data_IF_264979505429
#
_entry.id   IF_264979505429
#
_cell.length_a   1.000
_cell.length_b   1.000
_cell.length_c   1.000
_cell.angle_alpha   90.00
_cell.angle_beta   90.00
_cell.angle_gamma   90.00
#
_symmetry.space_group_name_H-M   'P 1'
#
loop_
_entity.id
_entity.type
_entity.pdbx_description
1 polymer ?
#
# COMPACT_ATOMS: atom_id res chain seq x y z
N UNK A 1 -21.57 1.29 8.57
CA UNK A 1 -22.12 0.72 8.25
C UNK A 1 -21.65 -0.77 8.35
N UNK A 2 -22.16 -1.81 7.85
CA UNK A 2 -21.89 -3.39 8.70
C UNK A 2 -20.49 -3.83 8.08
N UNK A 3 -19.68 -3.43 8.93
CA UNK A 3 -18.20 -4.07 8.18
C UNK A 3 -18.38 -5.39 7.71
N UNK A 4 -18.97 -6.61 7.85
CA UNK A 4 -19.51 -7.96 7.15
C UNK A 4 -19.92 -7.47 5.66
N UNK A 5 -20.67 -6.64 5.66
CA UNK A 5 -21.23 -6.45 4.31
C UNK A 5 -20.53 -5.50 3.59
N UNK A 6 -19.61 -4.66 4.17
CA UNK A 6 -18.87 -3.88 3.38
C UNK A 6 -17.92 -4.75 2.52
N UNK A 7 -16.98 -5.84 3.54
CA UNK A 7 -16.31 -6.59 2.93
C UNK A 7 -16.96 -7.39 1.99
N UNK A 8 -18.23 -8.44 1.84
CA UNK A 8 -18.77 -8.55 0.99
C UNK A 8 -18.69 -8.10 0.02
N UNK A 9 -19.25 -6.70 -0.55
CA UNK A 9 -19.54 -5.88 -1.57
C UNK A 9 -18.13 -5.92 -2.08
N UNK A 10 -16.89 -5.02 -1.36
CA UNK A 10 -15.41 -5.43 -1.92
C UNK A 10 -14.97 -6.53 -2.73
N UNK A 11 -16.09 -7.55 -2.01
CA UNK A 11 -15.03 -8.85 -3.03
C UNK A 11 -16.12 -9.14 -4.10
N UNK A 12 -17.27 -9.22 -3.79
CA UNK A 12 -17.89 -9.37 -5.30
C UNK A 12 -17.72 -8.58 -6.19
N UNK A 13 -17.21 -7.20 -5.97
CA UNK A 13 -16.74 -6.11 -6.97
C UNK A 13 -15.47 -6.82 -7.64
N UNK A 14 -14.56 -7.35 -6.59
CA UNK A 14 -13.30 -8.00 -7.07
C UNK A 14 -13.63 -9.37 -7.92
N UNK A 15 -14.05 -10.00 -7.30
CA UNK A 15 -15.02 -11.21 -8.35
C UNK A 15 -15.57 -10.97 -9.61
N UNK A 16 -16.32 -9.79 -9.84
CA UNK A 16 -16.71 -9.57 -10.92
C UNK A 16 -15.46 -8.64 -12.34
N UNK A 17 -14.92 -7.98 -11.63
CA UNK A 17 -13.50 -7.52 -11.88
C UNK A 17 -12.59 -8.51 -12.63
N UNK A 18 -12.03 -9.27 -11.90
CA UNK A 18 -11.66 -10.99 -12.72
C UNK A 18 -12.46 -11.57 -12.91
N UNK A 19 -13.55 -11.98 -13.39
CA UNK A 19 -14.55 -12.36 -14.47
C UNK A 19 -14.57 -11.71 -15.62
N UNK A 20 -14.72 -10.40 -15.68
CA UNK A 20 -14.94 -9.64 -16.69
C UNK A 20 -13.25 -9.30 -18.05
N UNK A 21 -12.38 -9.47 -16.78
CA UNK A 21 -10.66 -9.36 -17.49
C UNK A 21 -10.80 -10.36 -18.87
N UNK A 22 -10.51 -9.27 -19.36
CA UNK A 22 -10.17 -10.35 -21.60
C UNK A 22 -8.90 -10.71 -21.02
N UNK A 23 -8.22 -11.53 -21.55
CA UNK A 23 -7.18 -12.74 -21.82
C UNK A 23 -6.50 -12.25 -23.27
N UNK A 24 -5.46 -11.59 -23.46
CA UNK A 24 -4.87 -10.75 -22.41
C UNK A 24 -5.28 -9.96 -21.37
N UNK A 25 -5.28 -9.23 -20.56
CA UNK A 25 -5.61 -8.21 -19.94
C UNK A 25 -5.43 -6.94 -21.06
N UNK A 26 -5.99 -5.78 -20.32
CA UNK A 26 -5.35 -4.66 -21.26
C UNK A 26 -4.04 -4.08 -20.63
N UNK A 27 -3.57 -4.41 -19.57
CA UNK A 27 -2.70 -3.71 -18.60
C UNK A 27 -3.10 -2.32 -18.43
N UNK A 28 -3.88 -1.70 -17.74
CA UNK A 28 -4.65 -0.19 -17.68
C UNK A 28 -4.04 -0.02 -16.13
N UNK A 29 -3.56 1.45 -15.65
CA UNK A 29 -3.59 1.53 -14.33
C UNK A 29 -4.67 1.57 -13.57
N UNK A 30 -5.52 1.85 -13.94
CA UNK A 30 -6.70 2.27 -13.68
C UNK A 30 -7.03 0.65 -12.69
N UNK A 31 -7.34 -0.26 -13.61
CA UNK A 31 -7.75 -1.92 -13.61
C UNK A 31 -7.17 -2.00 -12.37
N UNK A 32 -5.48 -2.06 -12.37
CA UNK A 32 -4.61 -2.80 -11.69
C UNK A 32 -4.21 -2.37 -10.16
N UNK A 33 -4.74 -0.97 -10.03
CA UNK A 33 -4.86 -0.15 -8.92
C UNK A 33 -5.96 -0.74 -8.27
N UNK A 34 -7.41 -0.92 -9.10
CA UNK A 34 -8.41 -1.31 -8.05
C UNK A 34 -8.00 -3.13 -7.79
N UNK A 35 -8.19 -3.37 -8.55
CA UNK A 35 -7.82 -5.09 -8.08
C UNK A 35 -6.54 -5.39 -7.18
N UNK A 36 -5.85 -4.27 -6.75
CA UNK A 36 -4.60 -4.40 -6.16
C UNK A 36 -4.97 -3.78 -4.45
N UNK A 37 -6.13 -2.67 -4.51
CA UNK A 37 -6.89 -1.84 -3.89
C UNK A 37 -7.98 -3.11 -3.25
N UNK A 38 -8.75 -3.24 -4.06
CA UNK A 38 -9.93 -4.67 -3.82
C UNK A 38 -9.14 -5.73 -2.75
N UNK A 39 -8.55 -6.23 -3.45
CA UNK A 39 -7.33 -7.35 -2.39
C UNK A 39 -7.04 -6.77 -1.25
N UNK A 40 -6.33 -5.44 -1.02
CA UNK A 40 -6.55 -5.18 0.13
C UNK A 40 -7.28 -5.11 0.98
N UNK A 41 -8.04 -4.60 0.48
CA UNK A 41 -9.52 -4.16 1.53
C UNK A 41 -10.52 -5.15 1.62
N UNK A 42 -10.00 -6.09 0.99
CA UNK A 42 -11.15 -7.89 1.14
C UNK A 42 -9.73 -8.08 2.61
N UNK A 43 -8.62 -7.79 2.48
CA UNK A 43 -7.51 -8.70 3.53
C UNK A 43 -7.90 -7.50 4.73
N UNK A 44 -7.62 -6.34 4.70
CA UNK A 44 -7.83 -5.47 6.20
C UNK A 44 -9.67 -6.31 6.53
N UNK A 45 -10.27 -5.97 5.61
CA UNK A 45 -12.21 -5.87 6.69
C UNK A 45 -11.80 -7.58 7.07
N UNK A 46 -11.69 -8.51 6.53
CA UNK A 46 -11.39 -9.99 7.36
C UNK A 46 -10.24 -9.87 8.66
N UNK A 47 -9.35 -9.34 8.99
CA UNK A 47 -8.31 -8.94 9.18
C UNK A 47 -9.28 -8.63 10.22
N UNK A 48 -10.22 -7.28 10.37
CA UNK A 48 -10.47 -6.33 11.72
C UNK A 48 -11.86 -7.64 12.17
N UNK A 49 -12.30 -8.40 11.08
CA UNK A 49 -13.47 -9.18 11.87
C UNK A 49 -12.61 -10.48 12.79
N UNK A 50 -11.57 -10.97 12.15
CA UNK A 50 -10.81 -12.19 12.82
C UNK A 50 -9.50 -12.06 13.72
N UNK A 51 -9.10 -10.92 13.81
CA UNK A 51 -7.81 -10.49 14.22
C UNK A 51 -6.60 -11.52 13.80
N UNK A 52 -6.85 -12.27 12.74
CA UNK A 52 -6.07 -12.99 12.25
C UNK A 52 -5.28 -12.64 10.83
N UNK A 53 -3.87 -12.07 10.62
CA UNK A 53 -3.58 -11.53 9.61
C UNK A 53 -3.48 -12.57 8.50
N UNK A 54 -3.51 -14.07 8.78
CA UNK A 54 -3.04 -14.74 7.54
C UNK A 54 -4.24 -14.64 6.29
N UNK A 55 -4.86 -14.49 6.07
CA UNK A 55 -5.98 -13.86 4.96
C UNK A 55 -5.57 -12.65 4.76
N UNK A 56 -5.19 -11.52 5.56
CA UNK A 56 -4.67 -10.37 4.81
C UNK A 56 -3.60 -10.37 4.25
N UNK A 57 -2.66 -11.29 4.45
CA UNK A 57 -1.00 -11.65 4.31
C UNK A 57 -1.48 -12.15 2.89
N UNK A 58 -2.25 -13.18 2.68
CA UNK A 58 -2.59 -13.96 1.09
C UNK A 58 -3.29 -12.85 0.35
N UNK A 59 -3.97 -12.01 0.56
CA UNK A 59 -5.18 -10.97 -0.40
C UNK A 59 -3.57 -9.86 -0.63
N UNK A 60 -3.07 -9.49 -0.03
CA UNK A 60 -2.09 -8.14 -0.06
C UNK A 60 -0.70 -8.69 -1.31
N UNK A 61 -0.61 -10.10 -0.80
CA UNK A 61 0.53 -10.86 -1.79
C UNK A 61 -0.39 -10.87 -3.17
N UNK A 62 -1.82 -11.49 -3.62
CA UNK A 62 -2.32 -11.21 -5.01
C UNK A 62 -2.48 -10.24 -5.23
N UNK A 63 -2.88 -9.36 -4.46
CA UNK A 63 -2.39 -7.58 -5.09
C UNK A 63 -1.18 -7.34 -5.06
N UNK A 64 0.22 -7.25 -4.46
CA UNK A 64 1.29 -7.23 -5.01
C UNK A 64 1.84 -8.24 -6.52
N UNK A 65 0.97 -9.50 -6.46
CA UNK A 65 1.22 -10.06 -7.75
C UNK A 65 0.80 -9.41 -9.12
N UNK A 66 -0.69 -9.23 -8.73
CA UNK A 66 -1.26 -8.64 -10.17
C UNK A 66 -0.59 -7.19 -10.52
N UNK A 67 0.17 -6.51 -9.37
CA UNK A 67 0.69 -4.90 -10.11
C UNK A 67 1.70 -5.37 -10.39
N UNK A 68 2.43 -6.43 -10.21
CA UNK A 68 4.21 -6.66 -10.87
C UNK A 68 3.79 -7.31 -12.11
N UNK A 69 2.48 -8.06 -12.79
CA UNK A 69 2.48 -8.68 -13.71
C UNK A 69 2.17 -7.11 -14.75
N UNK A 70 1.34 -6.39 -14.32
CA UNK A 70 0.99 -4.84 -14.84
C UNK A 70 2.22 -3.77 -15.21
N UNK A 71 3.33 -3.87 -14.34
CA UNK A 71 4.18 -3.16 -13.94
C UNK A 71 4.77 -3.67 -15.11
N UNK A 72 5.43 -4.89 -15.04
CA UNK A 72 6.31 -5.89 -16.36
C UNK A 72 5.76 -6.08 -17.94
N UNK A 73 4.16 -5.77 -17.90
CA UNK A 73 3.62 -6.05 -19.36
C UNK A 73 3.12 -4.56 -20.05
N UNK A 74 2.62 -3.36 -19.06
CA UNK A 74 2.26 -1.83 -19.21
C UNK A 74 3.04 -1.43 -20.29
N UNK A 75 2.45 -0.26 -20.87
CA UNK A 75 3.26 0.51 -22.02
C UNK A 75 3.56 1.33 -20.63
N UNK A 76 4.98 2.07 -20.98
CA UNK A 76 5.29 3.28 -19.99
C UNK A 76 4.53 4.81 -19.83
N UNK A 77 3.69 4.62 -20.84
CA UNK A 77 2.87 6.00 -21.16
C UNK A 77 1.59 5.31 -19.77
N UNK A 78 0.98 4.20 -19.11
CA UNK A 78 0.61 3.67 -18.37
C UNK A 78 0.79 3.73 -17.05
N UNK A 79 2.39 3.93 -17.02
CA UNK A 79 2.82 3.18 -15.52
C UNK A 79 2.96 4.96 -14.59
N UNK A 80 2.90 5.00 -13.75
CA UNK A 80 3.07 5.93 -13.02
C UNK A 80 3.41 5.74 -11.20
N UNK A 81 4.62 5.79 -11.26
CA UNK A 81 5.42 5.16 -9.91
C UNK A 81 4.62 5.66 -8.35
N UNK A 82 4.61 6.75 -8.26
CA UNK A 82 3.75 7.25 -7.21
C UNK A 82 2.32 6.63 -6.79
N UNK A 83 1.86 5.70 -7.83
CA UNK A 83 0.68 5.29 -7.57
C UNK A 83 0.49 3.35 -8.04
N UNK A 84 1.68 3.28 -7.14
CA UNK A 84 2.44 1.79 -6.62
C UNK A 84 2.50 1.53 -5.20
N UNK A 85 0.65 1.61 -4.53
CA UNK A 85 0.41 1.57 -3.32
C UNK A 85 0.53 -0.14 -2.75
N UNK A 86 1.05 -0.51 -3.62
CA UNK A 86 1.32 -2.34 -3.17
C UNK A 86 3.02 -2.50 -2.90
N UNK A 87 3.57 -1.12 -2.87
CA UNK A 87 4.76 -1.38 -2.15
C UNK A 87 4.99 -0.83 -0.97
N UNK A 88 3.77 -0.76 -0.20
CA UNK A 88 3.65 -1.11 1.47
C UNK A 88 3.09 -2.16 1.42
N UNK A 89 2.63 -3.05 1.22
CA UNK A 89 2.07 -4.08 0.98
C UNK A 89 2.95 -4.88 1.34
N UNK A 90 4.49 -4.45 0.19
CA UNK A 90 5.24 -5.48 -0.13
C UNK A 90 6.53 -5.55 1.25
N UNK A 91 6.84 -3.75 1.32
CA UNK A 91 7.42 -4.05 3.04
C UNK A 91 6.46 -4.73 4.07
N UNK A 92 5.62 -4.74 4.31
CA UNK A 92 4.17 -5.12 5.22
C UNK A 92 4.94 -6.69 5.28
N UNK A 93 4.85 -8.15 4.45
CA UNK A 93 5.01 -8.81 4.00
C UNK A 93 6.84 -9.20 3.96
N UNK A 94 7.73 -7.95 3.99
CA UNK A 94 8.62 -8.10 4.03
C UNK A 94 9.41 -9.23 2.50
N UNK A 95 8.71 -8.70 1.57
CA UNK A 95 8.81 -9.89 0.60
C UNK A 95 10.07 -8.93 -0.65
N UNK A 96 11.18 -9.17 -0.37
CA UNK A 96 12.14 -8.41 -0.85
C UNK A 96 12.54 -9.07 -2.31
N UNK A 97 12.06 -10.50 -2.68
CA UNK A 97 11.62 -10.36 -4.07
C UNK A 97 10.35 -9.86 -4.82
N UNK A 98 9.49 -9.60 -4.26
CA UNK A 98 8.50 -8.91 -4.91
C UNK A 98 8.53 -6.88 -4.78
N UNK A 99 9.23 -6.70 -3.73
CA UNK A 99 9.96 -5.59 -3.81
C UNK A 99 10.73 -5.04 -4.97
N UNK A 100 11.99 -6.45 -5.42
CA UNK A 100 12.85 -5.68 -6.18
C UNK A 100 11.98 -5.47 -7.97
N UNK A 101 11.57 -6.70 -7.67
CA UNK A 101 10.43 -6.84 -8.79
C UNK A 101 10.02 -5.77 -9.36
N UNK A 102 9.24 -4.92 -8.23
CA UNK A 102 8.76 -3.73 -8.45
C UNK A 102 9.27 -2.43 -8.83
N UNK A 103 10.34 -2.35 -8.25
CA UNK A 103 11.24 -1.22 -7.90
C UNK A 103 12.19 -1.19 -9.76
N UNK A 104 12.47 -2.49 -9.86
CA UNK A 104 13.12 -2.36 -11.43
C UNK A 104 12.29 -2.26 -12.46
N UNK A 105 10.56 -2.67 -12.07
CA UNK A 105 9.60 -2.69 -13.32
C UNK A 105 8.71 -1.00 -13.00
N UNK A 106 8.97 -0.48 -12.27
CA UNK A 106 8.03 0.73 -12.08
C UNK A 106 8.81 1.58 -12.58
N UNK A 107 8.43 2.97 -13.52
CA UNK A 107 9.08 4.22 -13.94
C UNK A 107 9.96 4.59 -13.13
N UNK A 108 10.93 5.16 -14.32
CA UNK A 108 12.30 5.92 -13.68
C UNK A 108 12.20 7.70 -13.69
N UNK A 109 10.97 7.99 -14.79
CA UNK A 109 10.69 9.58 -14.50
C UNK A 109 9.65 9.57 -14.78
N UNK A 110 9.35 10.83 -13.69
CA UNK A 110 7.84 11.19 -13.96
C UNK A 110 7.23 11.07 -14.88
N UNK A 111 5.91 10.65 -14.48
CA UNK A 111 4.76 10.61 -15.20
C UNK A 111 3.69 11.61 -15.38
N UNK A 112 3.86 13.11 -15.93
CA UNK A 112 2.87 14.56 -15.40
C UNK A 112 2.02 14.55 -16.42
N UNK A 113 1.29 13.00 -16.57
CA UNK A 113 -0.16 13.08 -17.03
C UNK A 113 -0.81 12.36 -16.01
N UNK A 114 -0.32 11.78 -14.87
CA UNK A 114 -0.86 10.55 -13.42
C UNK A 114 -0.14 11.13 -12.47
N UNK A 115 0.59 11.41 -12.47
CA UNK A 115 1.52 12.23 -11.12
C UNK A 115 1.63 13.35 -10.95
N UNK A 116 2.29 13.27 -9.52
CA UNK A 116 2.68 14.89 -9.19
C UNK A 116 4.28 13.96 -8.52
N UNK A 117 5.11 15.52 -8.93
CA UNK A 117 6.48 15.06 -8.87
C UNK A 117 6.70 14.72 -7.38
N UNK A 118 6.34 15.06 -6.38
CA UNK A 118 6.70 14.93 -5.00
C UNK A 118 6.20 13.66 -4.87
N UNK A 119 4.73 12.99 -4.87
CA UNK A 119 4.55 11.72 -4.88
C UNK A 119 5.05 10.78 -5.85
N UNK A 120 5.68 11.16 -7.07
CA UNK A 120 6.65 10.34 -7.86
C UNK A 120 8.09 10.21 -7.04
N UNK A 121 8.54 11.17 -6.66
CA UNK A 121 10.07 11.15 -5.98
C UNK A 121 9.88 10.33 -4.27
N UNK A 122 8.90 10.06 -3.67
CA UNK A 122 8.35 10.02 -2.42
C UNK A 122 8.20 8.33 -2.83
N UNK A 123 8.11 7.76 -3.69
CA UNK A 123 7.57 5.89 -4.05
C UNK A 123 8.94 6.12 -4.78
N UNK A 124 9.90 6.72 -5.72
CA UNK A 124 10.71 6.06 -6.50
C UNK A 124 12.11 6.44 -5.33
N UNK A 125 12.33 7.03 -4.56
CA UNK A 125 13.21 6.81 -3.26
C UNK A 125 12.99 5.87 -2.70
N UNK A 126 11.57 5.14 -2.01
CA UNK A 126 11.96 3.69 -1.72
C UNK A 126 11.99 2.90 -2.37
N UNK A 127 11.13 2.88 -3.34
CA UNK A 127 11.68 1.41 -4.36
C UNK A 127 13.54 1.40 -4.18
N UNK A 128 14.12 2.50 -4.60
CA UNK A 128 15.58 2.39 -4.69
C UNK A 128 16.48 2.14 -3.41
N UNK A 129 15.81 3.21 -2.66
CA UNK A 129 16.50 2.78 -1.00
C UNK A 129 16.01 1.09 -0.77
N UNK A 130 14.70 0.60 -0.73
CA UNK A 130 14.20 -0.27 -0.13
C UNK A 130 14.40 -1.84 -0.98
N UNK A 131 13.93 -1.32 -2.25
CA UNK A 131 13.70 -2.33 -3.75
C UNK A 131 14.49 -2.96 -4.00
N UNK A 132 15.57 -1.70 -4.28
CA UNK A 132 17.01 -2.24 -5.36
C UNK A 132 17.80 -2.21 -4.24
N UNK A 133 18.27 -1.76 -2.88
CA UNK A 133 19.37 -1.64 -1.76
C UNK A 133 20.30 -0.33 -2.04
N UNK A 134 19.90 0.43 -2.88
CA UNK A 134 20.77 1.13 -2.87
C UNK A 134 21.01 1.80 -1.93
N UNK A 135 22.55 2.24 -1.49
CA UNK A 135 23.27 3.36 -0.47
C UNK A 135 22.30 5.04 -0.56
N UNK A 136 22.32 5.36 0.49
CA UNK A 136 21.53 6.82 0.68
C UNK A 136 22.44 8.02 -0.28
N UNK A 137 23.84 7.57 -0.53
CA UNK A 137 24.14 8.47 -1.49
C UNK A 137 23.97 8.26 -2.87
N UNK A 138 23.59 7.10 -3.24
CA UNK A 138 22.79 7.10 -4.72
C UNK A 138 21.47 7.62 -4.99
N UNK A 139 20.86 7.66 -3.80
CA UNK A 139 19.69 8.61 -3.86
C UNK A 139 19.37 10.10 -3.63
N UNK A 140 20.65 10.60 -3.09
CA UNK A 140 20.57 11.82 -2.81
C UNK A 140 20.03 13.09 -3.56
N UNK A 141 20.32 12.87 -5.53
CA UNK A 141 19.77 13.91 -5.93
C UNK A 141 17.89 13.85 -5.94
N UNK A 142 17.87 12.80 -5.84
CA UNK A 142 16.32 12.46 -5.52
C UNK A 142 15.83 13.09 -4.38
N UNK A 143 16.71 12.98 -3.23
CA UNK A 143 16.29 13.62 -1.91
C UNK A 143 16.29 15.42 -2.23
N UNK A 144 17.02 15.72 -2.83
CA UNK A 144 17.51 17.23 -3.11
C UNK A 144 16.09 17.89 -4.08
N UNK A 145 16.13 16.73 -5.02
CA UNK A 145 14.69 17.27 -5.87
C UNK A 145 13.58 17.33 -4.78
N UNK A 146 13.24 16.28 -4.24
CA UNK A 146 12.29 16.18 -3.22
C UNK A 146 12.56 17.54 -1.63
N UNK A 147 13.30 17.66 -1.85
CA UNK A 147 13.31 19.08 -0.38
C UNK A 147 13.35 20.41 -1.20
N UNK A 148 13.62 20.42 -2.83
CA UNK A 148 12.94 21.84 -3.41
C UNK A 148 11.64 22.20 -3.29
N UNK A 149 10.81 20.74 -3.99
CA UNK A 149 9.48 20.56 -3.54
C UNK A 149 8.88 21.32 -2.13
N UNK A 150 9.53 20.23 -1.29
CA UNK A 150 9.37 20.57 -0.03
C UNK A 150 9.13 21.74 0.98
N UNK A 151 10.17 22.46 0.21
CA UNK A 151 10.15 23.71 0.91
C UNK A 151 9.55 24.86 -0.05
N UNK A 152 9.25 24.53 -0.99
CA UNK A 152 7.41 25.56 -1.67
C UNK A 152 6.45 24.82 -1.05
N UNK A 153 6.13 23.86 -0.83
CA UNK A 153 5.34 23.52 -0.17
C UNK A 153 5.04 22.12 1.25
N UNK A 154 5.19 21.89 1.99
CA UNK A 154 5.52 21.34 3.21
C UNK A 154 4.91 19.94 2.62
N UNK A 155 5.44 18.97 3.09
CA UNK A 155 5.64 17.35 2.44
C UNK A 155 6.14 16.72 3.97
N UNK A 156 5.20 16.09 4.72
CA UNK A 156 5.55 15.49 5.59
C UNK A 156 6.21 13.87 5.42
N UNK A 157 6.14 13.63 4.36
CA UNK A 157 6.65 12.32 3.29
C UNK A 157 8.03 12.91 3.33
N UNK A 158 8.71 13.64 3.20
CA UNK A 158 9.68 14.48 2.77
C UNK A 158 10.55 14.14 4.23
N UNK A 159 10.05 14.97 5.12
CA UNK A 159 10.18 14.55 6.55
C UNK A 159 10.67 13.75 6.96
N UNK A 160 9.75 12.51 6.58
CA UNK A 160 9.46 11.12 7.75
C UNK A 160 10.82 10.27 6.82
N UNK A 161 11.55 10.89 5.19
CA UNK A 161 12.04 9.96 4.62
C UNK A 161 13.63 10.52 5.16
N UNK A 162 13.70 11.88 5.41
CA UNK A 162 15.12 12.86 5.83
C UNK A 162 15.02 12.13 7.38
N UNK A 163 14.94 12.26 8.19
CA UNK A 163 14.30 11.10 9.42
C UNK A 163 14.59 9.53 9.86
N UNK A 164 14.12 8.97 8.78
CA UNK A 164 14.37 7.47 8.52
C UNK A 164 15.76 7.41 8.33
N UNK A 165 16.08 8.37 6.94
CA UNK A 165 17.67 8.25 6.61
C UNK A 165 18.85 8.47 7.93
N UNK A 166 18.44 9.62 8.19
CA UNK A 166 19.87 10.52 9.08
C UNK A 166 19.48 9.62 10.97
N UNK A 167 18.28 8.78 10.74
CA UNK A 167 18.01 8.31 12.48
C UNK A 167 17.55 8.91 13.37
N UNK A 168 17.21 10.60 13.11
CA UNK A 168 16.75 11.00 14.05
C UNK A 168 15.22 10.95 14.79
N UNK A 169 15.44 10.16 15.60
CA UNK A 169 14.06 9.68 16.14
C UNK A 169 13.06 10.51 16.13
N UNK A 170 12.97 11.62 16.96
CA UNK A 170 11.86 12.60 17.23
C UNK A 170 11.46 12.88 15.54
N UNK A 171 11.67 13.78 15.07
CA UNK A 171 11.50 13.97 13.50
C UNK A 171 11.11 12.60 12.79
N UNK A 172 10.87 11.70 12.83
CA UNK A 172 10.25 10.48 12.44
C UNK A 172 9.09 10.65 12.99
N UNK A 173 9.34 10.46 14.51
CA UNK A 173 7.72 10.09 15.04
C UNK A 173 6.81 11.34 14.96
N UNK A 174 7.36 12.36 14.70
CA UNK A 174 6.75 13.86 14.85
C UNK A 174 6.06 13.91 13.23
N UNK A 175 7.04 13.34 12.50
CA UNK A 175 6.53 13.25 10.70
C UNK A 175 4.96 12.25 10.35
N UNK A 176 5.64 10.91 11.80
CA UNK A 176 4.64 10.40 11.54
C UNK A 176 3.35 10.21 12.07
N UNK A 177 3.24 11.32 13.03
CA UNK A 177 2.09 11.53 13.78
C UNK A 177 1.40 11.95 13.02
N UNK A 178 1.66 13.07 11.85
CA UNK A 178 1.34 13.64 11.25
C UNK A 178 0.45 13.27 10.20
N UNK A 179 1.05 12.17 9.54
CA UNK A 179 0.73 11.36 8.90
C UNK A 179 -0.76 10.21 8.89
N UNK A 180 -0.62 10.16 10.29
CA UNK A 180 -1.79 9.39 11.33
C UNK A 180 -2.44 10.20 11.04
N UNK A 181 -2.57 11.50 11.48
CA UNK A 181 -3.56 12.33 11.36
C UNK A 181 -4.37 12.79 9.92
N UNK A 182 -3.37 12.89 8.79
CA UNK A 182 -3.88 13.07 7.77
C UNK A 182 -4.98 11.96 7.33
N UNK A 183 -4.27 10.78 7.63
CA UNK A 183 -5.22 9.45 7.00
C UNK A 183 -6.36 9.58 7.89
N UNK A 184 -6.60 9.39 9.41
CA UNK A 184 -7.81 9.62 9.75
C UNK A 184 -8.84 10.77 9.60
N UNK A 185 -8.01 11.98 9.44
CA UNK A 185 -8.89 13.46 8.85
C UNK A 185 -9.56 12.67 7.41
N UNK A 186 -8.77 12.11 6.44
CA UNK A 186 -9.21 11.80 5.06
C UNK A 186 -10.53 10.54 5.50
N UNK A 187 -10.47 9.84 6.20
CA UNK A 187 -11.60 8.99 6.71
C UNK A 187 -12.73 9.04 7.21
N UNK A 188 -12.18 10.15 8.00
CA UNK A 188 -13.55 11.09 9.11
C UNK A 188 -14.85 11.59 8.67
N UNK A 189 -14.58 12.03 6.82
CA UNK A 189 -15.63 12.32 6.43
C UNK A 189 -15.90 11.64 5.66
N UNK A 190 -16.21 10.89 6.14
CA UNK A 190 -16.50 9.40 5.11
C UNK A 190 -15.60 8.83 4.11
N UNK A 191 -14.44 9.47 3.43
CA UNK A 191 -13.64 8.92 3.05
C UNK A 191 -13.14 10.20 1.96
N UNK A 192 -12.43 10.21 0.42
CA UNK A 192 -12.43 11.27 -0.20
C UNK A 192 -13.83 11.37 -0.75
N UNK A 193 -14.41 12.46 -0.71
CA UNK A 193 -15.72 12.79 -1.04
C UNK A 193 -15.89 12.30 -2.36
N UNK A 194 -15.22 12.37 -3.48
CA UNK A 194 -14.43 12.09 -4.98
C UNK A 194 -13.94 10.88 -5.36
N UNK A 195 -13.66 10.28 -4.42
CA UNK A 195 -12.74 8.39 -4.53
C UNK A 195 -13.11 7.43 -3.78
N UNK A 196 -13.71 7.72 -2.24
CA UNK A 196 -14.15 6.68 -1.34
C UNK A 196 -15.66 6.30 -1.78
N UNK A 197 -15.63 5.08 -1.42
CA UNK A 197 -16.68 4.51 -0.93
C UNK A 197 -17.47 4.32 0.22
N UNK A 198 -18.58 4.83 1.02
CA UNK A 198 -18.67 4.07 2.22
C UNK A 198 -18.20 3.03 2.92
N UNK A 199 -18.23 1.73 2.24
CA UNK A 199 -17.78 0.60 2.10
C UNK A 199 -16.36 0.57 2.38
N UNK A 200 -15.26 1.41 1.60
CA UNK A 200 -14.59 1.14 2.00
C UNK A 200 -13.94 2.22 2.95
N UNK A 201 -14.40 3.51 3.42
CA UNK A 201 -14.17 4.19 4.57
C UNK A 201 -14.02 2.97 5.78
N UNK A 202 -15.32 2.25 5.90
CA UNK A 202 -15.42 1.65 6.82
C UNK A 202 -14.33 0.59 7.60
N UNK A 203 -13.86 0.09 6.00
CA UNK A 203 -12.27 -0.52 6.16
C UNK A 203 -11.21 -0.45 6.48
N UNK A 204 -11.26 0.53 5.58
CA UNK A 204 -9.72 1.29 5.57
C UNK A 204 -9.47 2.48 6.94
N UNK A 205 -10.37 3.19 7.16
CA UNK A 205 -10.45 4.10 8.16
C UNK A 205 -9.31 3.62 9.54
N UNK A 206 -9.16 1.68 9.86
CA UNK A 206 -8.55 1.14 10.97
C UNK A 206 -7.43 1.18 10.58
N UNK A 207 -6.93 0.58 9.48
CA UNK A 207 -5.84 0.08 9.20
C UNK A 207 -4.93 1.11 8.15
N UNK A 208 -3.93 1.62 8.28
CA UNK A 208 -3.10 1.96 7.04
C UNK A 208 -1.98 1.36 6.99
N UNK A 209 -1.47 0.58 5.79
CA UNK A 209 -0.39 -0.39 5.25
C UNK A 209 0.72 0.45 5.12
N UNK A 210 0.69 2.26 4.45
CA UNK A 210 2.11 2.80 4.81
C UNK A 210 2.52 2.79 6.13
N UNK A 211 1.78 3.23 7.06
CA UNK A 211 2.02 3.72 8.43
C UNK A 211 2.85 2.42 9.16
N UNK A 212 1.98 0.95 8.63
CA UNK A 212 2.47 -0.09 9.30
C UNK A 212 3.67 -0.74 8.35
N UNK A 213 3.88 -0.25 7.20
CA UNK A 213 5.16 -0.26 6.46
C UNK A 213 6.09 0.37 6.71
N UNK A 214 6.29 1.80 7.95
CA UNK A 214 6.74 2.54 8.50
C UNK A 214 7.29 2.23 9.22
N UNK A 215 6.13 1.88 10.42
CA UNK A 215 7.00 1.21 12.31
C UNK A 215 7.46 0.24 11.31
N UNK A 216 7.63 -0.98 10.84
CA UNK A 216 8.11 -1.80 10.25
C UNK A 216 9.75 -1.53 9.61
N UNK A 217 9.87 -0.33 8.93
CA UNK A 217 11.08 -0.05 8.27
C UNK A 217 11.57 0.40 10.02
N UNK A 218 11.24 1.71 10.74
CA UNK A 218 11.77 1.92 11.47
C UNK A 218 12.06 0.98 12.77
N UNK A 219 11.67 -0.04 12.98
CA UNK A 219 11.73 -1.32 13.83
C UNK A 219 13.18 -1.77 13.15
N UNK A 220 13.12 -2.01 12.31
CA UNK A 220 14.48 -2.65 11.48
C UNK A 220 15.71 -1.61 11.67
N UNK A 221 15.44 -0.10 11.57
CA UNK A 221 16.19 0.66 11.48
C UNK A 221 16.91 1.35 13.14
N UNK A 222 15.98 0.21 14.24
CA UNK A 222 16.17 0.71 15.40
C UNK A 222 15.55 1.77 16.18
N UNK A 223 14.83 2.50 14.91
CA UNK A 223 14.35 3.69 15.64
C UNK A 223 12.31 3.88 16.14
N UNK A 224 12.01 2.77 15.74
CA UNK A 224 10.83 2.19 16.87
C UNK A 224 10.98 2.51 18.36
N UNK A 225 10.32 3.32 18.68
CA UNK A 225 9.15 3.41 20.14
C UNK A 225 8.52 2.34 20.66
N UNK A 226 7.99 1.98 21.24
CA UNK A 226 7.07 0.66 21.89
C UNK A 226 5.56 1.28 21.99
N UNK A 227 5.48 2.49 21.16
CA UNK A 227 4.05 3.27 21.18
C UNK A 227 3.33 2.74 20.45
N UNK A 228 1.94 2.06 21.35
CA UNK A 228 0.71 2.03 20.47
C UNK A 228 0.19 2.50 19.68
N UNK A 229 0.30 2.65 18.24
CA UNK A 229 -0.23 3.38 17.28
C UNK A 229 -1.52 2.49 16.52
N UNK A 230 -2.91 3.66 16.59
CA UNK A 230 -4.15 3.25 16.19
C UNK A 230 -4.46 2.10 15.00
N UNK A 231 -3.67 3.08 14.43
CA UNK A 231 -3.73 2.73 12.57
C UNK A 231 -2.71 1.48 12.08
N UNK A 232 -2.12 0.59 13.25
CA UNK A 232 -1.06 -0.68 12.95
C UNK A 232 -1.43 -1.65 14.31
N UNK A 233 -2.69 -2.02 14.06
CA UNK A 233 -2.85 -3.05 15.79
C UNK A 233 -2.09 -4.03 15.48
N UNK A 234 -1.81 -4.37 16.91
CA UNK A 234 -1.02 -5.40 17.30
C UNK A 234 -0.19 -6.72 16.34
N UNK A 235 -1.27 -7.10 15.83
CA UNK A 235 -1.27 -8.72 14.89
C UNK A 235 -0.41 -8.40 13.98
N UNK A 236 -0.89 -6.78 13.23
CA UNK A 236 -0.20 -6.64 11.95
C UNK A 236 1.18 -6.62 12.07
N UNK A 237 1.63 -5.75 13.09
CA UNK A 237 3.61 -5.56 13.83
C UNK A 237 3.72 -6.89 13.99
N UNK A 238 3.29 -8.11 14.54
CA UNK A 238 3.90 -8.95 14.85
C UNK A 238 4.00 -9.81 13.16
N UNK A 239 2.80 -9.96 12.32
CA UNK A 239 2.59 -10.67 11.33
C UNK A 239 3.72 -10.08 10.06
N UNK A 240 2.75 -10.69 9.02
CA UNK A 240 3.52 -10.32 7.41
C UNK A 240 5.07 -10.96 7.40
N UNK A 241 4.58 -12.42 6.93
CA UNK A 241 5.49 -13.28 6.53
C UNK A 241 5.49 -13.51 4.58
N UNK A 242 6.08 -13.41 3.64
CA UNK A 242 6.15 -13.80 2.57
C UNK A 242 5.13 -14.95 2.49
N UNK A 243 4.35 -14.90 1.36
CA UNK A 243 3.17 -15.62 1.05
C UNK A 243 3.98 -16.47 -0.23
N UNK A 244 4.00 -17.67 -0.13
CA UNK A 244 4.36 -18.20 -1.71
C UNK A 244 2.78 -18.42 -2.51
N UNK A 245 2.89 -18.10 -3.49
CA UNK A 245 1.81 -17.85 -4.78
C UNK A 245 2.01 -18.67 -5.58
N UNK A 246 1.09 -19.26 -6.08
CA UNK A 246 1.36 -20.01 -7.34
C UNK A 246 1.53 -19.07 -8.60
N UNK A 247 1.88 -19.24 -9.82
CA UNK A 247 2.05 -17.53 -10.59
C UNK A 247 0.37 -17.57 -11.33
N UNK A 248 -0.25 -16.34 -11.48
CA UNK A 248 -1.55 -15.98 -11.79
C UNK A 248 -2.31 -16.27 -10.70
N UNK A 249 -2.11 -16.85 -9.21
CA UNK A 249 -3.15 -16.84 -8.99
C UNK A 249 -3.84 -15.56 -7.98
N UNK A 250 -3.32 -14.78 -8.30
CA UNK A 250 -4.24 -13.25 -8.36
C UNK A 250 -4.98 -13.13 -9.58
N UNK A 251 -5.59 -14.24 -10.25
CA UNK A 251 -6.66 -14.47 -10.83
C UNK A 251 -8.03 -14.96 -10.67
N UNK A 252 -7.58 -15.68 -9.51
CA UNK A 252 -8.62 -16.58 -9.05
C UNK A 252 -9.06 -15.64 -7.43
N UNK A 253 -10.10 -15.25 -7.21
CA UNK A 253 -10.80 -15.54 -5.69
C UNK A 253 -11.31 -16.30 -5.27
N UNK A 254 -11.88 -16.69 -3.93
CA UNK A 254 -12.62 -17.16 -3.16
C UNK A 254 -14.24 -16.59 -3.64
N UNK A 255 -15.34 -17.77 -3.78
CA UNK A 255 -16.57 -17.12 -4.26
C UNK A 255 -17.17 -16.57 -2.77
N UNK A 256 -17.91 -14.73 -2.83
CA UNK A 256 -17.76 -14.38 -1.72
C UNK A 256 -19.36 -13.82 -1.84
N UNK A 257 -20.10 -14.72 -3.18
CA UNK A 257 -21.48 -14.90 -3.51
C UNK A 257 -22.22 -15.60 -2.28
N UNK A 258 -21.75 -16.82 -1.98
CA UNK A 258 -22.50 -17.76 -0.68
C UNK A 258 -21.54 -17.59 0.50
N UNK A 259 -21.37 -16.87 1.09
CA UNK A 259 -20.82 -16.24 2.18
C UNK A 259 -22.03 -15.90 3.24
N UNK A 260 -22.55 -16.73 4.12
CA UNK A 260 -23.54 -16.18 5.01
C UNK A 260 -22.83 -15.85 6.51
N UNK A 261 -22.76 -14.49 6.34
CA UNK A 261 -22.23 -14.00 8.02
C UNK A 261 -22.97 -14.30 9.08
N UNK A 262 -23.22 -15.35 9.64
CA UNK A 262 -23.93 -15.50 11.12
C UNK A 262 -23.19 -14.56 12.24
N UNK A 263 -23.66 -13.84 12.88
CA UNK A 263 -23.53 -13.14 13.86
C UNK A 263 -23.05 -13.84 14.96
N UNK A 264 -21.88 -13.65 15.30
CA UNK A 264 -21.23 -13.95 16.52
C UNK A 264 -22.20 -13.70 17.80
N UNK A 265 -23.07 -13.33 18.53
CA UNK A 265 -23.43 -13.94 19.46
C UNK A 265 -22.66 -13.02 21.00
#
# INVERSE_FOLDING_TARGET
>A
MYLPMAVKNQAITLEDILTSLSSPPPYKLLYFNRISDLYRQVGIGEFLMSNDPANLNRQVAKGIQAYCEFLENAEESEKATSQINVLFDAIYLNDTASLSRLAKAAATTVNARKEYEEDFLYKRILLDLIGLGKEQEAIENLMKAFETLHNDNEDERFVLLRAYLDKEHEDFWGALEMLINEHQEKWAEGGDRYKGTLEEAEITSHVSMEIIAWLKLAKQANLFSQREVQLAPGPLMTGGEPVSLAPKSWLNCDSYRSLNYTPRN
#
